data_IF_262405950797
#
_entry.id   IF_262405950797
#
_cell.length_a   1.000
_cell.length_b   1.000
_cell.length_c   1.000
_cell.angle_alpha   90.00
_cell.angle_beta   90.00
_cell.angle_gamma   90.00
#
_symmetry.space_group_name_H-M   'P 1'
#
loop_
_entity.id
_entity.type
_entity.pdbx_description
1 polymer ?
#
# COMPACT_ATOMS: atom_id res chain seq x y z
N UNK A 1 3.15 13.19 -9.78
CA UNK A 1 3.09 13.14 -8.33
C UNK A 1 3.28 11.81 -7.92
N UNK A 2 4.42 10.99 -7.72
CA UNK A 2 4.44 10.16 -7.50
C UNK A 2 3.70 9.07 -6.77
N UNK A 3 3.57 8.07 -7.31
CA UNK A 3 2.34 6.48 -6.38
C UNK A 3 2.22 6.34 -5.36
N UNK A 4 4.12 6.49 -4.58
CA UNK A 4 4.21 6.49 -3.18
C UNK A 4 3.96 7.51 -2.63
N UNK A 5 3.72 9.05 -2.77
CA UNK A 5 3.23 9.94 -2.34
C UNK A 5 1.94 10.27 -2.13
N UNK A 6 1.00 9.76 -3.15
CA UNK A 6 -0.38 9.53 -3.22
C UNK A 6 -0.46 8.82 -2.08
N UNK A 7 -0.02 7.07 -1.87
CA UNK A 7 -0.49 5.88 -1.03
C UNK A 7 -0.15 6.93 0.16
N UNK A 8 0.44 7.63 1.14
CA UNK A 8 1.28 7.93 1.87
C UNK A 8 0.24 9.37 2.52
N UNK A 9 -0.58 10.32 1.41
CA UNK A 9 -1.06 11.08 1.53
C UNK A 9 -2.43 10.56 1.87
N UNK A 10 -2.74 9.55 1.28
CA UNK A 10 -4.19 8.76 1.42
C UNK A 10 -4.26 8.20 2.79
N UNK A 11 -3.11 7.46 3.05
CA UNK A 11 -2.94 7.10 4.17
C UNK A 11 -3.42 7.99 5.57
N UNK A 12 -2.74 8.92 5.84
CA UNK A 12 -2.99 10.00 6.52
C UNK A 12 -4.21 10.88 6.51
N UNK A 13 -4.77 10.78 5.51
CA UNK A 13 -5.94 12.31 5.27
C UNK A 13 -7.34 11.36 5.27
N UNK A 14 -7.38 9.97 4.54
CA UNK A 14 -8.81 9.69 4.77
C UNK A 14 -9.13 9.05 6.33
N UNK A 15 -10.32 9.60 6.77
CA UNK A 15 -10.59 9.16 7.89
C UNK A 15 -11.32 7.66 8.24
N UNK A 16 -11.03 6.98 7.25
CA UNK A 16 -11.93 5.79 7.95
C UNK A 16 -10.74 5.08 8.72
N UNK A 17 -11.36 4.11 9.49
CA UNK A 17 -10.87 3.23 10.19
C UNK A 17 -9.75 2.09 9.78
N UNK A 18 -10.65 1.37 8.42
CA UNK A 18 -10.17 0.34 7.88
C UNK A 18 -9.91 0.79 5.69
N UNK A 19 -8.50 0.90 5.60
CA UNK A 19 -8.35 1.66 4.29
C UNK A 19 -7.78 0.15 3.80
N UNK A 20 -7.91 0.06 1.92
CA UNK A 20 -7.36 -1.35 1.51
C UNK A 20 -6.67 -0.25 0.22
N UNK A 21 -5.23 -0.59 0.27
CA UNK A 21 -5.15 -0.08 -0.99
C UNK A 21 -4.66 -1.42 -2.57
N UNK A 22 -5.14 -1.24 -3.35
CA UNK A 22 -4.87 -2.10 -4.11
C UNK A 22 -3.97 -1.44 -5.31
N UNK A 23 -3.04 -2.00 -5.36
CA UNK A 23 -1.83 -1.68 -6.77
C UNK A 23 -1.22 -2.25 -7.55
N UNK A 24 -2.10 -2.33 -9.10
CA UNK A 24 -1.29 -3.14 -10.00
C UNK A 24 -0.36 -2.55 -10.38
N UNK A 25 0.91 -3.30 -10.24
CA UNK A 25 2.36 -3.24 -10.97
C UNK A 25 2.52 -3.64 -11.75
N UNK A 26 1.93 -3.28 -13.01
CA UNK A 26 1.84 -3.95 -14.46
C UNK A 26 3.63 -4.01 -14.59
N UNK A 27 4.28 -3.03 -14.63
CA UNK A 27 5.23 -2.90 -15.32
C UNK A 27 6.74 -3.10 -13.91
N UNK A 28 6.32 -4.16 -12.63
CA UNK A 28 6.99 -4.80 -11.92
C UNK A 28 8.11 -3.76 -11.07
N UNK A 29 7.42 -2.01 -11.29
CA UNK A 29 8.85 -0.97 -10.17
C UNK A 29 8.91 -1.13 -8.88
N UNK A 30 7.94 -1.95 -8.27
CA UNK A 30 7.87 -2.28 -7.04
C UNK A 30 8.80 -3.66 -7.18
N UNK A 31 10.42 -3.97 -6.43
CA UNK A 31 11.15 -4.98 -7.04
C UNK A 31 10.94 -5.96 -5.88
N UNK A 32 10.59 -5.30 -4.60
CA UNK A 32 10.16 -6.05 -3.52
C UNK A 32 8.69 -5.57 -2.89
N UNK A 33 7.88 -6.74 -3.22
CA UNK A 33 6.48 -6.48 -2.78
C UNK A 33 6.38 -6.89 -1.69
N UNK A 34 7.26 -7.17 -1.01
CA UNK A 34 6.86 -7.93 0.54
C UNK A 34 7.18 -6.72 1.12
N UNK A 35 8.34 -6.43 1.49
CA UNK A 35 8.97 -5.00 1.82
C UNK A 35 7.76 -3.27 1.89
N UNK A 36 7.36 -3.37 0.50
CA UNK A 36 6.63 -2.45 -0.04
C UNK A 36 5.43 -2.97 0.88
N UNK A 37 5.12 -3.70 0.79
CA UNK A 37 3.40 -3.82 1.29
C UNK A 37 3.80 -3.62 3.09
N UNK A 38 4.81 -3.98 3.50
CA UNK A 38 4.58 -3.78 4.91
C UNK A 38 5.73 -2.22 5.38
N UNK A 39 6.02 -1.70 4.56
CA UNK A 39 6.14 -0.18 5.02
C UNK A 39 4.79 0.56 5.02
N UNK A 40 3.81 0.31 3.80
CA UNK A 40 2.91 0.73 3.45
C UNK A 40 1.46 0.47 4.42
N UNK A 41 1.67 -1.06 5.10
CA UNK A 41 0.21 -1.32 5.70
C UNK A 41 0.88 -1.07 7.45
N UNK A 42 -0.51 -0.68 7.72
CA UNK A 42 -0.62 -0.73 9.25
C UNK A 42 -2.03 -1.19 10.34
N UNK A 43 -0.98 -1.54 11.48
CA UNK A 43 -1.74 -2.45 12.27
C UNK A 43 -2.79 -1.42 13.30
N UNK A 44 -4.09 -1.56 13.59
CA UNK A 44 -4.69 -0.82 14.59
C UNK A 44 -4.10 -1.19 16.18
N UNK A 45 -3.41 -2.56 16.36
CA UNK A 45 -2.82 -2.10 17.77
C UNK A 45 -1.37 -1.49 17.81
N UNK A 46 -1.39 -0.80 16.75
CA UNK A 46 0.48 0.23 16.61
C UNK A 46 -0.21 1.64 16.10
N UNK A 47 -1.74 1.64 15.49
CA UNK A 47 -2.01 3.32 14.54
C UNK A 47 -3.71 3.19 14.74
N UNK A 48 -3.92 4.43 14.66
CA UNK A 48 -5.57 4.73 14.39
C UNK A 48 -6.44 4.21 13.80
N UNK A 49 -5.51 3.49 12.59
CA UNK A 49 -6.08 2.93 11.21
C UNK A 49 -5.47 1.33 11.38
N UNK A 50 -6.39 0.66 10.29
CA UNK A 50 -6.12 -0.64 10.14
C UNK A 50 -6.07 -0.50 8.34
N UNK A 51 -4.23 -0.58 7.53
CA UNK A 51 -4.00 -0.80 6.53
C UNK A 51 -3.67 -1.33 5.95
N UNK A 52 -4.29 -1.92 4.52
CA UNK A 52 -3.86 -3.29 4.01
C UNK A 52 -3.20 -2.30 2.38
N UNK A 53 -2.08 -2.73 2.38
CA UNK A 53 -1.70 -2.70 0.97
C UNK A 53 -1.15 -3.80 0.23
N UNK A 54 -2.23 -4.21 -1.00
CA UNK A 54 -2.43 -5.50 -1.51
C UNK A 54 -1.06 -5.54 -2.83
N UNK A 55 -0.44 -5.66 -3.36
CA UNK A 55 0.05 -5.12 -4.68
C UNK A 55 0.07 -6.18 -5.91
N UNK A 56 -0.83 -6.47 -6.81
CA UNK A 56 -0.55 -7.32 -7.97
C UNK A 56 0.42 -6.96 -8.71
N UNK A 57 1.25 -8.51 -9.22
CA UNK A 57 1.97 -7.86 -10.73
C UNK A 57 1.71 -9.02 -11.13
N UNK A 58 1.84 -8.80 -12.70
CA UNK A 58 1.70 -9.94 -13.71
C UNK A 58 2.83 -10.93 -13.63
N UNK A 59 2.31 -12.51 -13.63
CA UNK A 59 3.29 -13.38 -14.02
C UNK A 59 4.36 -13.34 -15.18
N UNK A 60 5.09 -13.09 -14.97
CA UNK A 60 6.04 -13.68 -15.95
C UNK A 60 6.64 -14.89 -16.71
N UNK A 61 6.47 -15.92 -17.73
CA UNK A 61 7.32 -16.82 -17.73
C UNK A 61 8.23 -16.66 -18.75
#
# INVERSE_FOLDING_TARGET
MNSTEQIGSDAFHYQEKYIYFFIYDKHRVIANVDAFSKAYSKSLDTHEKQIETIIIQPISF
#
